data_IF_024004675841
#
_entry.id   IF_024004675841
#
_cell.length_a   1.000
_cell.length_b   1.000
_cell.length_c   1.000
_cell.angle_alpha   90.00
_cell.angle_beta   90.00
_cell.angle_gamma   90.00
#
_symmetry.space_group_name_H-M   'P 1'
#
loop_
_entity.id
_entity.type
_entity.pdbx_description
1 polymer ?
#
# COMPACT_ATOMS: atom_id res chain seq x y z
N UNK A 1 -17.09 1.01 -13.08
CA UNK A 1 -18.00 0.47 -11.59
C UNK A 1 -17.00 0.44 -9.97
N UNK A 2 -16.80 1.09 -9.34
CA UNK A 2 -16.49 1.69 -8.49
C UNK A 2 -16.61 0.49 -6.90
N UNK A 3 -16.02 -0.72 -6.19
CA UNK A 3 -15.78 -1.04 -5.45
C UNK A 3 -16.51 -0.49 -4.07
N UNK A 4 -17.63 -0.73 -3.49
CA UNK A 4 -18.05 -0.13 -2.39
C UNK A 4 -17.31 -0.84 -0.99
N UNK A 5 -16.60 -0.06 0.07
CA UNK A 5 -16.16 -0.41 0.81
C UNK A 5 -16.47 0.28 2.41
N UNK A 6 -16.87 -0.50 3.32
CA UNK A 6 -16.88 0.03 4.90
C UNK A 6 -15.16 -0.18 5.62
N UNK A 7 -15.92 0.93 6.36
CA UNK A 7 -14.65 1.03 7.43
C UNK A 7 -15.18 0.89 8.59
N UNK A 8 -14.85 0.11 9.63
CA UNK A 8 -14.97 0.31 10.61
C UNK A 8 -13.19 0.18 11.42
N UNK A 9 -13.18 0.96 12.58
CA UNK A 9 -11.80 1.11 13.66
C UNK A 9 -10.82 1.06 12.67
N UNK A 10 -11.24 2.04 11.40
CA UNK A 10 -9.67 2.84 10.69
C UNK A 10 -9.30 1.38 9.40
N UNK A 11 -9.69 0.66 9.99
CA UNK A 11 -9.95 -0.59 8.72
C UNK A 11 -11.02 -0.88 8.02
N UNK A 12 -10.49 -1.70 6.91
CA UNK A 12 -11.84 -1.95 5.98
C UNK A 12 -12.24 -3.39 6.07
N UNK A 13 -13.27 -3.33 6.22
CA UNK A 13 -13.98 -4.72 6.82
C UNK A 13 -15.25 -4.93 5.32
N UNK A 14 -15.55 -6.51 5.36
CA UNK A 14 -16.97 -6.67 4.69
C UNK A 14 -16.16 -7.51 3.82
N UNK A 15 -17.15 -7.52 2.42
CA UNK A 15 -16.83 -8.78 1.51
C UNK A 15 -15.72 -8.03 0.63
N UNK A 16 -15.39 -6.86 0.31
CA UNK A 16 -14.42 -6.41 -0.41
C UNK A 16 -13.07 -6.50 0.45
N UNK A 17 -12.70 -7.05 1.68
CA UNK A 17 -11.95 -6.18 2.17
C UNK A 17 -10.40 -7.05 1.78
N UNK A 18 -10.98 -8.43 0.93
CA UNK A 18 -9.75 -8.98 0.75
C UNK A 18 -9.40 -8.31 -0.46
N UNK A 19 -10.17 -7.86 -1.24
CA UNK A 19 -9.84 -7.44 -2.95
C UNK A 19 -8.55 -6.17 -2.44
N UNK A 20 -9.37 -5.01 -1.38
CA UNK A 20 -8.59 -4.15 -0.65
C UNK A 20 -7.42 -4.02 -0.29
N UNK A 21 -7.36 -5.73 0.54
CA UNK A 21 -5.83 -5.99 1.05
C UNK A 21 -4.99 -6.44 -0.48
N UNK A 22 -5.67 -7.13 -1.57
CA UNK A 22 -4.72 -7.66 -2.35
C UNK A 22 -4.38 -6.08 -3.57
N UNK A 23 -5.45 -5.28 -3.47
CA UNK A 23 -5.08 -3.57 -4.22
C UNK A 23 -3.79 -2.95 -3.27
N UNK A 24 -3.96 -2.67 -2.38
CA UNK A 24 -3.07 -1.99 -1.89
C UNK A 24 -1.86 -2.55 -1.67
N UNK A 25 -1.79 -3.49 -2.09
CA UNK A 25 -0.46 -5.04 -2.51
C UNK A 25 0.33 -4.68 -3.45
N UNK A 26 -0.82 -4.72 -4.25
CA UNK A 26 0.04 -4.56 -5.70
C UNK A 26 0.29 -2.72 -6.20
N UNK A 27 -0.55 -1.99 -5.43
CA UNK A 27 -0.04 -0.19 -5.36
C UNK A 27 1.08 -0.14 -5.12
N UNK A 28 1.20 -0.75 -3.74
CA UNK A 28 2.57 -0.57 -2.98
C UNK A 28 3.56 -1.46 -3.40
N UNK A 29 3.59 -2.01 -4.56
CA UNK A 29 4.67 -2.86 -5.26
C UNK A 29 4.81 -2.32 -6.55
N UNK A 30 4.12 -1.73 -7.11
CA UNK A 30 4.22 -1.28 -8.76
C UNK A 30 5.06 0.08 -8.99
N UNK A 31 6.09 -0.31 -9.51
CA UNK A 31 6.97 0.72 -9.72
C UNK A 31 6.88 2.68 -9.93
N UNK A 32 5.54 2.51 -11.07
CA UNK A 32 5.06 3.43 -11.77
C UNK A 32 3.96 4.37 -10.40
N UNK A 33 3.27 3.64 -9.82
CA UNK A 33 2.47 4.28 -8.99
C UNK A 33 3.45 4.61 -7.41
N UNK A 34 4.53 3.83 -7.00
CA UNK A 34 5.01 3.53 -5.43
C UNK A 34 6.39 3.80 -6.15
N UNK A 35 6.86 4.70 -6.73
CA UNK A 35 8.36 4.55 -6.56
C UNK A 35 9.66 4.23 -5.40
N UNK A 36 9.93 3.23 -6.38
CA UNK A 36 11.27 2.43 -5.61
C UNK A 36 12.12 3.46 -5.07
N UNK A 37 13.07 4.49 -5.70
CA UNK A 37 14.17 5.14 -5.06
C UNK A 37 13.94 5.81 -3.96
N UNK A 38 12.82 6.25 -3.20
CA UNK A 38 12.76 6.35 -1.77
C UNK A 38 13.27 4.90 -0.84
N UNK A 39 14.35 5.22 -0.22
CA UNK A 39 14.52 4.11 0.44
C UNK A 39 14.31 3.71 1.93
N UNK A 40 13.41 4.82 2.12
CA UNK A 40 12.86 4.83 3.29
C UNK A 40 11.24 5.31 2.75
N UNK A 41 10.23 4.88 3.21
CA UNK A 41 8.66 5.47 3.12
C UNK A 41 8.73 6.65 3.96
N UNK A 42 9.15 7.36 4.68
CA UNK A 42 9.65 8.95 5.28
C UNK A 42 9.87 9.53 4.25
N UNK A 43 10.85 8.94 3.12
CA UNK A 43 11.00 9.80 2.21
C UNK A 43 10.39 10.32 0.56
N UNK A 44 9.02 9.53 0.89
CA UNK A 44 8.17 9.79 0.03
C UNK A 44 7.66 10.84 0.01
N UNK A 45 7.36 11.79 -1.34
CA UNK A 45 6.90 13.01 -1.31
C UNK A 45 5.44 12.99 -1.37
N UNK A 46 5.22 14.12 -0.95
CA UNK A 46 3.13 14.25 -0.80
C UNK A 46 2.64 14.22 -2.24
N UNK A 47 3.37 14.18 -3.35
CA UNK A 47 2.56 13.79 -4.54
C UNK A 47 2.67 12.55 -4.75
N UNK A 48 3.32 11.68 -4.50
CA UNK A 48 3.57 10.01 -4.57
C UNK A 48 2.40 9.47 -3.52
N UNK A 49 2.59 10.33 -2.25
CA UNK A 49 1.45 9.80 -1.55
C UNK A 49 -0.24 9.71 -1.87
N UNK A 50 -0.39 11.30 -2.57
CA UNK A 50 -1.46 11.53 -3.18
C UNK A 50 -1.33 10.82 -4.43
N UNK A 51 -0.70 10.31 -5.10
CA UNK A 51 -0.29 9.52 -6.46
C UNK A 51 -1.14 8.40 -5.72
N UNK A 52 -0.34 7.79 -4.77
CA UNK A 52 -1.17 6.12 -4.18
C UNK A 52 -2.74 6.56 -4.16
N UNK A 53 -2.38 7.18 -3.21
CA UNK A 53 -4.14 7.54 -2.72
C UNK A 53 -5.45 7.71 -3.85
N UNK A 54 -4.95 8.27 -4.85
CA UNK A 54 -6.17 8.57 -6.34
C UNK A 54 -5.97 7.50 -6.79
N UNK A 55 -4.90 6.51 -6.97
CA UNK A 55 -5.26 5.23 -7.48
C UNK A 55 -6.38 3.74 -6.58
N UNK A 56 -6.46 4.31 -4.98
CA UNK A 56 -7.25 3.82 -3.89
C UNK A 56 -8.50 4.00 -4.41
N UNK A 57 -8.67 5.36 -4.56
CA UNK A 57 -10.36 6.18 -5.04
C UNK A 57 -10.68 6.33 -6.23
N UNK A 58 -9.81 5.28 -7.16
CA UNK A 58 -10.20 5.22 -8.34
C UNK A 58 -10.87 3.79 -8.60
N UNK A 59 -10.33 2.84 -7.73
CA UNK A 59 -11.28 1.56 -7.89
C UNK A 59 -12.22 1.32 -6.48
N UNK A 60 -12.34 2.27 -5.39
CA UNK A 60 -13.23 1.76 -3.96
C UNK A 60 -14.06 3.56 -4.12
N UNK A 61 -14.39 2.82 -3.47
CA UNK A 61 -15.91 4.16 -3.06
C UNK A 61 -16.07 4.12 -1.38
N UNK A 62 -16.08 4.73 -0.62
CA UNK A 62 -16.91 5.29 0.59
C UNK A 62 -17.52 6.43 0.72
N UNK A 63 -18.23 6.91 1.24
CA UNK A 63 -18.45 8.46 1.62
C UNK A 63 -17.48 9.03 2.52
N UNK A 64 -17.36 8.62 3.42
CA UNK A 64 -15.82 8.77 4.43
C UNK A 64 -15.00 8.68 3.83
N UNK A 65 -14.39 8.42 2.57
CA UNK A 65 -13.33 8.26 2.58
C UNK A 65 -12.01 8.88 3.08
N UNK A 66 -12.35 10.21 2.73
CA UNK A 66 -11.36 11.35 2.70
C UNK A 66 -10.66 11.58 4.75
N UNK A 67 -11.81 10.81 5.84
CA UNK A 67 -11.86 10.80 6.96
C UNK A 67 -10.43 9.54 7.23
N UNK A 68 -10.76 8.74 6.45
CA UNK A 68 -9.69 7.47 6.80
C UNK A 68 -8.44 7.63 5.87
N UNK A 69 -8.13 8.36 4.38
CA UNK A 69 -6.81 8.48 4.22
C UNK A 69 -5.83 8.42 5.09
N UNK A 70 -5.88 8.99 5.78
CA UNK A 70 -4.39 9.21 6.76
C UNK A 70 -3.91 7.50 7.52
N UNK A 71 -5.05 7.12 7.94
CA UNK A 71 -4.58 5.68 8.80
C UNK A 71 -4.61 4.71 7.23
N UNK A 72 -5.15 5.24 6.27
CA UNK A 72 -4.83 3.78 4.80
C UNK A 72 -3.25 4.02 4.30
N UNK A 73 -2.93 5.61 4.45
CA UNK A 73 -1.26 5.52 4.07
C UNK A 73 -0.78 4.85 5.21
N UNK A 74 -0.91 5.19 6.36
CA UNK A 74 -0.50 4.40 7.64
C UNK A 74 -0.28 2.58 7.14
N UNK A 75 -1.24 2.04 6.85
CA UNK A 75 -1.69 0.85 6.15
C UNK A 75 -0.67 0.39 5.22
N UNK A 76 -0.77 1.19 4.21
CA UNK A 76 0.18 1.12 2.59
C UNK A 76 1.65 1.14 3.43
N UNK A 77 2.42 1.90 4.44
CA UNK A 77 3.18 2.06 4.77
C UNK A 77 3.83 0.68 5.72
N UNK A 78 2.78 0.28 6.23
CA UNK A 78 3.20 -1.04 7.07
C UNK A 78 3.58 -2.07 6.13
N UNK A 79 2.46 -2.32 5.37
CA UNK A 79 2.69 -3.01 3.63
C UNK A 79 3.80 -2.85 3.16
N UNK A 80 4.19 -1.72 2.93
CA UNK A 80 5.76 -1.05 2.06
C UNK A 80 6.66 -2.32 2.75
N UNK A 81 6.86 -1.55 4.35
CA UNK A 81 7.69 -2.34 4.96
C UNK A 81 7.99 -3.60 5.24
N UNK A 82 6.72 -4.03 5.35
CA UNK A 82 6.68 -5.98 5.25
C UNK A 82 7.19 -6.59 3.81
N UNK A 83 6.92 -6.23 2.80
CA UNK A 83 7.17 -6.37 1.42
C UNK A 83 8.84 -6.08 1.34
N UNK A 84 9.56 -5.25 1.72
CA UNK A 84 10.93 -4.42 1.51
C UNK A 84 11.89 -5.76 2.37
N UNK A 85 11.55 -5.77 3.56
CA UNK A 85 11.65 -7.28 4.88
C UNK A 85 11.76 -8.13 4.07
N UNK A 86 10.75 -8.84 3.56
CA UNK A 86 10.45 -9.91 2.68
C UNK A 86 12.10 -10.20 1.37
N UNK A 87 11.83 -9.04 0.48
CA UNK A 87 12.88 -8.63 -0.40
C UNK A 87 14.41 -8.48 0.18
N UNK A 88 14.57 -7.91 1.63
CA UNK A 88 16.30 -7.81 1.63
C UNK A 88 16.21 -9.01 2.36
N UNK A 89 15.39 -10.36 2.66
CA UNK A 89 15.43 -11.36 3.16
C UNK A 89 16.24 -12.57 2.35
N UNK A 90 15.17 -12.14 1.02
CA UNK A 90 15.48 -13.04 -0.19
C UNK A 90 16.74 -12.50 -0.63
N UNK A 91 17.28 -11.60 -0.79
CA UNK A 91 18.57 -10.99 -2.03
C UNK A 91 19.44 -11.13 -0.79
N UNK A 92 19.73 -11.09 0.33
CA UNK A 92 20.45 -11.30 1.83
C UNK A 92 20.80 -12.69 1.65
N UNK A 93 19.78 -14.20 1.14
CA UNK A 93 20.38 -15.28 1.53
C UNK A 93 20.71 -15.90 0.04
N UNK A 94 20.90 -14.81 -1.23
CA UNK A 94 21.42 -14.89 -2.49
C UNK A 94 23.09 -14.53 -2.63
N UNK A 95 23.45 -13.46 -1.36
CA UNK A 95 24.70 -13.54 -1.32
C UNK A 95 25.33 -14.20 -0.32
N UNK A 96 24.80 -15.55 0.41
CA UNK A 96 25.49 -16.08 1.21
C UNK A 96 25.44 -17.69 0.22
N UNK A 97 24.77 -18.12 -0.31
CA UNK A 97 24.63 -19.86 -1.61
C UNK A 97 25.65 -19.70 -2.67
N UNK A 98 26.85 -18.51 -2.57
CA UNK A 98 27.85 -18.86 -3.54
C UNK A 98 29.41 -18.75 -2.52
N UNK A 99 29.39 -19.86 -2.13
CA UNK A 99 31.08 -20.35 -1.44
C UNK A 99 31.17 -21.72 -1.98
#
# INVERSE_FOLDING_TARGET
>A
EKLPIAFYNNRVVGVNRATWSSFIGLVVRNPQICSFRSRRWKSKSRSELEHMWAALTEYFYNPNMIDYKHHTLIHMRERWNKWRSVLYRQYAKTCGSQA
#
